data_IF_440112088934
#
_entry.id   IF_440112088934
#
_cell.length_a   1.000
_cell.length_b   1.000
_cell.length_c   1.000
_cell.angle_alpha   90.00
_cell.angle_beta   90.00
_cell.angle_gamma   90.00
#
_symmetry.space_group_name_H-M   'P 1'
#
loop_
_entity.id
_entity.type
_entity.pdbx_description
1 polymer ?
#
# COMPACT_ATOMS: atom_id res chain seq x y z
N UNK A 1 50.95 -15.32 -4.92
CA UNK A 1 50.36 -14.26 -4.48
C UNK A 1 48.50 -14.32 -4.85
N UNK A 2 47.32 -15.09 -3.95
CA UNK A 2 46.34 -15.04 -4.54
C UNK A 2 46.07 -13.70 -4.42
N UNK A 3 45.81 -12.65 -5.39
CA UNK A 3 45.30 -11.38 -5.76
C UNK A 3 43.65 -11.39 -4.95
N UNK A 4 43.66 -11.20 -3.49
CA UNK A 4 42.29 -11.46 -2.78
C UNK A 4 41.42 -10.01 -3.14
N UNK A 5 40.44 -9.59 -3.85
CA UNK A 5 39.12 -8.64 -4.42
C UNK A 5 38.74 -7.56 -2.90
N UNK A 6 39.32 -8.14 -1.80
CA UNK A 6 38.66 -7.49 -0.64
C UNK A 6 39.66 -7.28 0.49
N UNK A 7 39.70 -6.21 1.37
CA UNK A 7 40.69 -6.65 2.71
C UNK A 7 40.60 -7.38 3.23
N UNK A 8 41.60 -8.13 3.81
CA UNK A 8 42.10 -9.25 4.60
C UNK A 8 42.18 -8.85 6.32
N UNK A 9 41.37 -9.11 6.84
CA UNK A 9 41.47 -8.58 8.63
C UNK A 9 42.05 -9.67 9.16
N UNK A 10 43.04 -8.97 10.17
CA UNK A 10 43.89 -9.77 11.32
C UNK A 10 42.57 -10.58 12.26
N UNK A 11 42.96 -12.06 13.01
CA UNK A 11 42.01 -12.66 13.88
C UNK A 11 41.35 -11.74 14.77
N UNK A 12 42.48 -10.50 15.08
CA UNK A 12 41.80 -9.70 16.34
C UNK A 12 40.45 -8.66 15.82
N UNK A 13 40.93 -8.48 14.66
CA UNK A 13 39.84 -7.70 13.89
C UNK A 13 38.57 -8.65 13.68
N UNK A 14 38.80 -9.57 13.55
CA UNK A 14 37.71 -10.46 12.97
C UNK A 14 36.79 -11.01 13.66
N UNK A 15 37.63 -11.14 15.52
CA UNK A 15 36.32 -10.96 16.34
C UNK A 15 35.59 -9.97 16.93
N UNK A 16 36.61 -8.53 16.79
CA UNK A 16 35.74 -7.46 17.00
C UNK A 16 34.71 -7.02 15.78
N UNK A 17 34.94 -7.62 14.68
CA UNK A 17 33.62 -7.56 13.65
C UNK A 17 32.53 -8.13 14.16
N UNK A 18 32.94 -9.73 14.70
CA UNK A 18 32.27 -10.44 14.85
C UNK A 18 31.20 -10.19 15.89
N UNK A 19 31.85 -10.58 17.00
CA UNK A 19 30.86 -9.76 18.24
C UNK A 19 30.17 -8.25 17.95
N UNK A 20 30.69 -7.66 17.12
CA UNK A 20 29.89 -6.08 16.91
C UNK A 20 28.69 -6.47 16.52
N UNK A 21 28.58 -7.45 14.81
CA UNK A 21 28.18 -7.49 13.81
C UNK A 21 27.39 -8.56 13.29
N UNK A 22 27.56 -9.59 13.83
CA UNK A 22 27.12 -10.72 13.35
C UNK A 22 26.75 -12.07 14.74
N UNK A 23 27.44 -11.94 16.17
CA UNK A 23 26.56 -12.47 17.28
C UNK A 23 25.96 -11.44 18.04
N UNK A 24 25.39 -12.10 19.34
CA UNK A 24 24.86 -11.33 20.07
C UNK A 24 24.81 -11.85 21.27
N UNK A 25 24.47 -11.33 22.47
CA UNK A 25 24.71 -11.25 23.73
C UNK A 25 26.17 -12.07 24.65
N UNK A 26 25.89 -13.55 24.69
CA UNK A 26 26.70 -14.14 25.23
C UNK A 26 27.57 -15.10 24.22
N UNK A 27 27.00 -15.17 23.47
CA UNK A 27 27.96 -15.96 22.09
C UNK A 27 28.90 -14.90 21.25
N UNK A 28 28.50 -13.39 21.44
CA UNK A 28 29.64 -12.53 21.22
C UNK A 28 30.70 -12.67 22.55
N UNK A 29 30.15 -12.54 23.30
CA UNK A 29 31.10 -12.05 24.30
C UNK A 29 32.30 -13.20 24.61
N UNK A 30 31.56 -14.79 24.27
CA UNK A 30 32.59 -15.72 24.98
C UNK A 30 33.40 -16.55 23.71
N UNK A 31 33.51 -15.29 22.56
CA UNK A 31 33.90 -15.78 21.08
C UNK A 31 35.57 -14.79 21.82
N UNK A 32 36.30 -16.08 21.36
CA UNK A 32 38.33 -15.55 21.31
C UNK A 32 38.75 -15.78 20.53
N UNK A 33 40.07 -15.57 20.48
CA UNK A 33 40.90 -15.43 18.97
C UNK A 33 41.43 -17.04 19.21
N UNK A 34 41.25 -17.60 20.40
CA UNK A 34 41.96 -19.11 20.29
C UNK A 34 40.71 -20.10 19.64
N UNK A 35 39.41 -19.69 19.41
CA UNK A 35 38.20 -20.22 19.06
C UNK A 35 38.26 -20.35 17.26
N UNK A 36 39.23 -19.26 16.73
CA UNK A 36 39.63 -18.95 15.33
C UNK A 36 40.70 -18.97 15.17
N UNK A 37 42.09 -18.96 16.08
CA UNK A 37 43.69 -19.79 15.36
C UNK A 37 44.38 -20.21 16.46
N UNK A 38 45.29 -21.11 16.07
CA UNK A 38 45.09 -21.35 15.40
C UNK A 38 44.11 -22.44 14.70
N UNK A 39 43.74 -23.61 15.76
CA UNK A 39 42.86 -24.38 15.13
C UNK A 39 41.05 -24.14 15.37
N UNK A 40 40.67 -23.77 14.22
CA UNK A 40 39.56 -23.05 14.46
C UNK A 40 38.40 -23.92 14.93
N UNK A 41 37.18 -23.81 15.57
CA UNK A 41 36.91 -24.81 16.18
C UNK A 41 35.10 -24.47 15.66
N UNK A 42 34.91 -26.20 14.50
CA UNK A 42 33.86 -25.71 13.75
C UNK A 42 32.32 -25.21 14.56
N UNK A 43 31.80 -25.91 15.93
CA UNK A 43 30.68 -25.31 16.22
C UNK A 43 30.49 -23.94 16.30
N UNK A 44 31.49 -23.32 16.52
CA UNK A 44 31.76 -22.00 17.00
C UNK A 44 31.64 -21.13 15.32
N UNK A 45 32.32 -21.62 14.21
CA UNK A 45 32.59 -21.15 12.90
C UNK A 45 30.91 -21.96 12.47
N UNK A 46 30.51 -22.64 12.60
CA UNK A 46 28.83 -23.19 11.97
C UNK A 46 27.68 -22.12 12.46
N UNK A 47 27.89 -21.60 14.49
CA UNK A 47 27.27 -20.72 14.84
C UNK A 47 27.88 -19.05 14.20
N UNK A 48 28.93 -18.87 13.64
CA UNK A 48 29.21 -17.41 13.13
C UNK A 48 28.38 -17.18 11.59
N UNK A 49 28.86 -18.75 10.71
CA UNK A 49 28.02 -18.58 9.58
C UNK A 49 26.67 -18.64 9.14
N UNK A 50 25.79 -19.35 10.62
CA UNK A 50 24.59 -19.42 10.45
C UNK A 50 23.87 -18.02 10.95
N UNK A 51 24.42 -17.21 11.74
CA UNK A 51 24.08 -15.93 12.17
C UNK A 51 24.09 -14.92 10.95
N UNK A 52 25.77 -15.26 9.97
CA UNK A 52 25.19 -14.33 9.11
C UNK A 52 24.61 -14.54 8.25
N UNK A 53 24.22 -15.81 7.72
CA UNK A 53 22.83 -16.16 6.54
C UNK A 53 21.80 -15.45 7.31
N UNK A 54 21.13 -15.55 8.87
CA UNK A 54 20.11 -15.21 9.43
C UNK A 54 19.69 -13.78 9.16
N UNK A 55 21.36 -12.91 8.98
CA UNK A 55 21.38 -11.18 8.83
C UNK A 55 21.00 -10.87 7.52
N UNK A 56 21.62 -11.58 6.37
CA UNK A 56 22.07 -11.51 4.86
C UNK A 56 20.82 -12.25 4.73
N UNK A 57 19.84 -12.54 4.88
CA UNK A 57 18.79 -13.74 4.14
C UNK A 57 17.28 -13.28 4.88
N UNK A 58 17.30 -13.41 6.09
CA UNK A 58 16.16 -13.32 7.13
C UNK A 58 16.03 -14.89 7.34
N UNK A 59 16.73 -15.80 7.31
CA UNK A 59 16.42 -16.74 7.59
C UNK A 59 16.57 -17.36 8.90
N UNK A 60 15.34 -18.54 9.66
CA UNK A 60 15.25 -18.60 10.87
C UNK A 60 15.86 -20.08 10.92
N UNK A 61 16.78 -19.95 11.98
CA UNK A 61 17.17 -21.72 12.90
C UNK A 61 16.39 -23.09 12.24
N UNK A 62 14.85 -22.70 11.67
CA UNK A 62 13.99 -24.56 11.32
C UNK A 62 13.99 -24.20 10.34
N UNK A 63 14.85 -23.43 9.03
CA UNK A 63 15.75 -24.11 7.76
C UNK A 63 16.40 -24.57 7.72
N UNK A 64 17.57 -24.73 8.68
CA UNK A 64 17.88 -25.05 8.73
C UNK A 64 18.31 -26.76 8.98
N UNK A 65 16.66 -26.91 9.92
CA UNK A 65 16.48 -28.45 9.79
C UNK A 65 15.31 -29.02 8.98
N UNK A 66 15.24 -28.45 8.10
CA UNK A 66 14.57 -28.80 6.87
C UNK A 66 14.96 -30.00 5.99
N UNK A 67 14.48 -30.74 5.91
CA UNK A 67 14.51 -32.53 5.32
C UNK A 67 14.25 -32.09 3.84
N UNK A 68 15.05 -32.37 2.16
CA UNK A 68 14.53 -32.51 1.24
C UNK A 68 13.41 -33.84 0.97
N UNK A 69 12.73 -32.92 0.37
CA UNK A 69 11.32 -33.95 -0.19
C UNK A 69 12.12 -35.64 -0.47
N UNK A 70 12.56 -35.11 -1.53
CA UNK A 70 12.99 -35.94 -2.26
C UNK A 70 14.51 -37.24 -1.96
N UNK A 71 14.37 -36.77 -0.17
CA UNK A 71 15.31 -37.71 0.27
C UNK A 71 14.65 -39.10 0.90
N UNK A 72 14.90 -40.09 0.49
CA UNK A 72 14.57 -41.64 0.22
C UNK A 72 15.42 -42.51 1.82
N UNK A 73 14.86 -41.78 2.76
CA UNK A 73 15.52 -41.86 4.31
C UNK A 73 14.65 -43.10 5.07
N UNK A 74 15.21 -43.94 5.54
CA UNK A 74 14.63 -45.04 5.67
C UNK A 74 14.27 -44.49 7.54
N UNK A 75 15.19 -44.27 8.12
CA UNK A 75 14.99 -43.12 9.43
C UNK A 75 14.91 -42.22 9.51
N UNK A 76 14.40 -40.94 9.49
CA UNK A 76 14.31 -39.53 9.37
C UNK A 76 15.21 -38.84 10.38
N UNK A 77 14.64 -39.40 11.22
CA UNK A 77 15.11 -38.68 12.79
C UNK A 77 16.96 -39.26 12.93
N UNK A 78 17.36 -39.90 12.39
CA UNK A 78 18.99 -40.29 12.82
C UNK A 78 19.68 -38.99 12.12
N UNK A 79 18.13 -38.63 10.62
CA UNK A 79 19.34 -36.99 10.08
C UNK A 79 18.96 -35.59 10.61
N UNK A 80 18.60 -35.54 12.04
CA UNK A 80 18.46 -34.55 12.03
C UNK A 80 19.56 -34.05 12.62
N UNK A 81 20.98 -34.73 13.67
CA UNK A 81 22.38 -33.66 13.55
C UNK A 81 22.49 -33.32 12.25
N UNK A 82 22.58 -33.72 11.23
CA UNK A 82 23.45 -34.10 9.48
C UNK A 82 22.79 -32.82 8.82
N UNK A 83 21.73 -32.43 8.82
CA UNK A 83 20.54 -31.65 8.21
C UNK A 83 21.05 -30.08 8.59
N UNK A 84 21.28 -29.38 9.52
CA UNK A 84 21.89 -27.86 9.84
C UNK A 84 22.80 -28.00 9.24
N UNK A 85 24.10 -29.25 9.21
CA UNK A 85 25.66 -28.83 8.73
C UNK A 85 25.05 -28.95 6.74
N UNK A 86 24.47 -30.18 6.45
CA UNK A 86 23.87 -29.96 5.12
C UNK A 86 23.43 -28.50 4.67
N UNK A 87 22.34 -28.03 5.72
CA UNK A 87 21.54 -27.18 4.65
C UNK A 87 22.58 -25.58 5.12
N UNK A 88 23.68 -25.62 5.96
CA UNK A 88 24.71 -24.73 6.42
C UNK A 88 25.60 -25.20 5.03
N UNK A 89 26.19 -25.71 4.41
CA UNK A 89 26.56 -25.75 3.25
C UNK A 89 25.72 -25.42 1.89
N UNK A 90 24.94 -25.65 1.63
CA UNK A 90 24.01 -25.59 0.66
C UNK A 90 23.74 -24.24 0.25
N UNK A 91 23.67 -23.55 1.61
CA UNK A 91 23.51 -21.67 1.79
C UNK A 91 24.47 -21.17 1.58
N UNK A 92 25.70 -21.66 2.41
CA UNK A 92 27.23 -21.22 1.82
C UNK A 92 27.71 -21.35 0.73
N UNK A 93 27.26 -21.89 -0.05
CA UNK A 93 27.61 -21.87 -1.37
C UNK A 93 26.96 -21.25 -1.91
N UNK A 94 26.15 -20.65 -1.90
CA UNK A 94 25.66 -19.78 -2.72
C UNK A 94 25.59 -18.42 -2.13
N UNK A 95 26.06 -17.52 -0.68
CA UNK A 95 26.18 -16.75 -0.04
C UNK A 95 27.61 -16.34 -0.42
N UNK A 96 28.77 -17.10 -0.39
CA UNK A 96 30.47 -16.78 -0.20
C UNK A 96 30.35 -16.13 -1.62
N UNK A 97 30.02 -16.57 -2.35
CA UNK A 97 30.58 -16.11 -4.03
C UNK A 97 30.08 -14.41 -4.14
N UNK A 98 29.16 -14.14 -3.20
CA UNK A 98 28.54 -12.78 -3.48
C UNK A 98 29.63 -12.05 -2.46
N UNK A 99 30.17 -12.71 -1.17
CA UNK A 99 31.11 -12.90 -0.26
C UNK A 99 32.45 -12.17 -1.31
N UNK A 100 32.69 -12.91 -2.59
CA UNK A 100 33.77 -12.73 -3.66
C UNK A 100 34.62 -14.32 -2.99
N UNK A 101 34.02 -15.63 -2.44
CA UNK A 101 34.29 -16.09 -1.93
C UNK A 101 34.00 -17.44 -3.17
N UNK A 102 34.53 -18.39 -3.59
CA UNK A 102 34.60 -19.03 -4.66
C UNK A 102 34.61 -20.30 -4.42
N UNK A 103 35.78 -20.56 -3.67
CA UNK A 103 36.60 -21.84 -3.61
C UNK A 103 36.22 -22.46 -2.63
N UNK A 104 35.04 -22.27 -2.11
CA UNK A 104 34.32 -23.15 -0.83
C UNK A 104 34.23 -24.15 -0.98
N UNK A 105 34.39 -25.35 0.25
CA UNK A 105 34.00 -26.49 -0.01
C UNK A 105 33.55 -27.16 0.97
N UNK A 106 32.97 -28.65 1.35
CA UNK A 106 32.64 -29.12 2.64
C UNK A 106 33.43 -29.25 3.56
N UNK A 107 34.95 -29.93 3.40
CA UNK A 107 35.72 -29.75 4.35
C UNK A 107 36.15 -28.53 5.04
N UNK A 108 35.88 -27.24 4.78
CA UNK A 108 36.01 -25.98 5.43
C UNK A 108 34.59 -25.75 6.38
N UNK A 109 33.55 -26.60 6.44
CA UNK A 109 32.40 -26.68 7.69
C UNK A 109 33.04 -27.77 8.66
N UNK A 110 33.50 -29.02 7.91
CA UNK A 110 33.94 -30.12 9.09
C UNK A 110 35.32 -30.08 9.22
N UNK A 111 36.13 -30.04 8.86
CA UNK A 111 37.91 -29.66 9.23
C UNK A 111 38.19 -27.99 9.08
N UNK A 112 38.06 -27.25 9.58
CA UNK A 112 37.86 -25.01 9.01
C UNK A 112 39.48 -24.93 9.88
N UNK A 113 40.34 -24.65 8.42
CA UNK A 113 41.90 -24.18 8.23
C UNK A 113 41.70 -22.77 8.65
N UNK A 114 42.45 -22.60 9.45
CA UNK A 114 42.43 -20.81 9.99
C UNK A 114 43.01 -19.88 8.92
N UNK A 115 43.64 -20.48 8.00
CA UNK A 115 44.19 -19.20 6.77
C UNK A 115 42.82 -19.21 6.18
N UNK A 116 42.27 -20.14 6.01
CA UNK A 116 41.06 -20.10 5.08
C UNK A 116 39.62 -19.20 5.77
N UNK A 117 39.35 -20.17 6.50
CA UNK A 117 38.59 -19.71 7.60
C UNK A 117 38.65 -18.02 7.75
N UNK A 118 39.98 -17.59 8.18
CA UNK A 118 40.23 -15.98 8.08
C UNK A 118 39.54 -15.31 7.02
N UNK A 119 40.03 -15.57 5.70
CA UNK A 119 39.52 -15.24 4.55
C UNK A 119 38.15 -15.05 4.23
N UNK A 120 37.39 -16.09 4.33
CA UNK A 120 36.21 -16.44 4.78
C UNK A 120 35.37 -15.34 5.20
N UNK A 121 35.60 -15.06 7.30
CA UNK A 121 35.17 -14.09 7.60
C UNK A 121 35.63 -13.16 7.56
N UNK A 122 37.07 -12.52 6.87
CA UNK A 122 37.14 -11.64 6.23
C UNK A 122 36.30 -10.71 4.74
N UNK A 123 35.61 -11.68 4.23
CA UNK A 123 34.80 -11.52 3.13
C UNK A 123 33.60 -11.23 3.41
N UNK A 124 32.82 -12.21 4.31
CA UNK A 124 31.58 -11.98 4.94
C UNK A 124 31.70 -11.19 5.62
N UNK A 125 32.55 -10.16 6.33
CA UNK A 125 32.73 -8.72 7.50
C UNK A 125 32.58 -7.66 5.80
N UNK A 126 33.37 -7.72 5.25
CA UNK A 126 33.66 -7.11 4.39
C UNK A 126 31.82 -6.37 3.55
N UNK A 127 31.19 -7.55 2.74
CA UNK A 127 30.00 -7.68 2.80
C UNK A 127 28.78 -7.01 3.26
N UNK A 128 29.05 -7.47 4.90
CA UNK A 128 28.06 -7.02 5.81
C UNK A 128 28.41 -5.45 6.12
N UNK A 129 29.33 -5.41 5.96
CA UNK A 129 29.45 -3.41 5.97
C UNK A 129 29.31 -2.44 4.67
N UNK A 130 29.09 -3.49 3.60
CA UNK A 130 28.23 -3.16 2.42
C UNK A 130 27.27 -2.82 2.28
N UNK A 131 26.56 -3.82 2.96
CA UNK A 131 24.96 -3.85 3.02
C UNK A 131 24.46 -3.15 4.18
N UNK A 132 25.16 -2.99 5.34
CA UNK A 132 24.92 -1.46 6.36
C UNK A 132 25.05 -0.17 5.37
N UNK A 133 25.89 0.09 4.71
CA UNK A 133 25.91 1.18 3.97
C UNK A 133 24.71 1.76 2.92
N UNK A 134 24.58 0.25 2.11
CA UNK A 134 23.30 0.56 1.43
C UNK A 134 21.72 0.16 1.69
N UNK A 135 22.25 -0.40 3.28
CA UNK A 135 20.69 -0.41 4.05
C UNK A 135 20.07 1.09 4.25
N UNK A 136 20.93 2.06 4.78
CA UNK A 136 20.40 3.46 5.21
C UNK A 136 20.04 4.18 3.62
N UNK A 137 20.36 4.23 2.43
CA UNK A 137 20.09 4.63 1.16
C UNK A 137 18.67 3.95 0.79
N UNK A 138 18.40 2.55 0.77
CA UNK A 138 17.29 1.80 0.62
C UNK A 138 16.16 1.94 2.01
N UNK A 139 16.71 1.96 2.99
CA UNK A 139 15.20 2.78 3.95
C UNK A 139 15.12 4.03 3.82
N UNK A 140 15.51 4.76 3.12
CA UNK A 140 15.19 6.06 3.05
C UNK A 140 14.52 6.00 1.90
N UNK A 141 13.99 5.50 0.95
CA UNK A 141 13.72 5.16 0.12
C UNK A 141 12.47 4.11 0.32
N UNK A 142 12.28 3.19 0.70
CA UNK A 142 11.31 2.36 1.59
C UNK A 142 10.07 3.38 2.21
N UNK A 143 10.58 4.24 3.12
CA UNK A 143 9.83 5.23 4.02
C UNK A 143 9.46 6.02 3.12
N UNK A 144 9.69 6.72 1.80
CA UNK A 144 9.13 7.40 1.04
C UNK A 144 8.28 7.02 0.02
N UNK A 145 8.35 5.46 0.07
CA UNK A 145 7.34 4.60 -0.65
C UNK A 145 6.10 4.99 0.05
N UNK A 146 6.34 4.21 1.58
CA UNK A 146 5.60 3.85 2.74
C UNK A 146 4.57 5.13 2.43
N UNK A 147 5.16 6.27 2.84
CA UNK A 147 4.66 7.74 2.99
C UNK A 147 3.54 8.07 2.05
N UNK A 148 4.40 7.70 0.67
CA UNK A 148 3.23 7.74 -0.69
C UNK A 148 2.08 6.87 -0.79
N UNK A 149 2.03 5.60 -0.07
CA UNK A 149 1.29 4.93 -0.36
C UNK A 149 -0.04 5.49 0.49
N UNK A 150 0.57 5.64 1.77
CA UNK A 150 -0.04 6.01 2.89
C UNK A 150 -1.01 7.38 2.83
N UNK A 151 -0.76 8.48 1.91
CA UNK A 151 -1.24 9.61 1.40
C UNK A 151 -2.45 8.58 0.22
N UNK A 152 -2.20 8.21 -0.48
CA UNK A 152 -2.89 7.59 -1.86
C UNK A 152 -4.06 6.97 -1.01
N UNK A 153 -3.56 6.40 -0.06
CA UNK A 153 -5.01 5.95 0.81
C UNK A 153 -6.20 6.45 1.68
N UNK A 154 -5.52 7.54 2.11
CA UNK A 154 -6.01 8.82 2.60
C UNK A 154 -6.63 9.79 1.84
N UNK A 155 -6.08 9.98 0.62
CA UNK A 155 -7.27 10.85 -0.80
C UNK A 155 -7.80 10.03 -1.33
N UNK A 156 -7.95 8.70 -1.29
CA UNK A 156 -8.97 7.68 -1.68
C UNK A 156 -10.22 7.86 -0.81
N UNK A 157 -9.59 7.66 0.47
CA UNK A 157 -11.11 7.75 1.78
C UNK A 157 -11.94 9.32 1.34
N UNK A 158 -10.93 9.84 1.55
CA UNK A 158 -11.47 11.35 1.51
C UNK A 158 -12.19 11.74 0.42
N UNK A 159 -11.62 10.85 -0.77
CA UNK A 159 -12.49 11.30 -2.62
C UNK A 159 -14.08 10.31 -2.35
N UNK A 160 -13.78 8.92 -1.67
CA UNK A 160 -15.00 8.04 -1.48
C UNK A 160 -16.23 8.76 -0.55
N UNK A 161 -15.56 9.51 0.32
CA UNK A 161 -16.50 10.83 1.43
C UNK A 161 -17.40 11.51 0.66
N UNK A 162 -16.40 12.11 -0.40
CA UNK A 162 -16.95 13.39 -0.85
C UNK A 162 -17.96 13.01 -2.17
N UNK A 163 -17.91 11.86 -2.86
CA UNK A 163 -18.69 11.11 -3.62
C UNK A 163 -20.07 10.94 -2.70
N UNK A 164 -20.44 10.29 -1.35
CA UNK A 164 -21.31 9.74 -0.83
C UNK A 164 -22.15 11.33 -0.63
N UNK A 165 -21.48 12.39 -0.08
CA UNK A 165 -21.62 13.77 -0.07
C UNK A 165 -22.55 14.54 -1.04
N UNK A 166 -21.71 14.38 -2.13
CA UNK A 166 -22.40 14.36 -3.68
C UNK A 166 -23.68 13.84 -4.12
N UNK A 167 -23.50 12.35 -3.89
CA UNK A 167 -24.85 11.44 -3.96
C UNK A 167 -26.16 12.16 -3.39
N UNK A 168 -25.81 12.38 -1.68
CA UNK A 168 -26.49 12.95 -0.68
C UNK A 168 -27.15 14.24 -1.23
N UNK A 169 -26.69 14.73 -2.05
CA UNK A 169 -26.79 16.38 -2.33
C UNK A 169 -27.58 16.32 -4.17
N UNK A 170 -27.34 15.31 -4.87
CA UNK A 170 -27.84 14.96 -5.83
C UNK A 170 -29.25 14.54 -5.69
N UNK A 171 -29.73 13.66 -4.69
CA UNK A 171 -31.09 13.13 -4.06
C UNK A 171 -31.80 14.43 -3.35
N UNK A 172 -32.72 14.56 -4.65
CA UNK A 172 -33.59 15.29 -4.28
C UNK A 172 -35.09 14.73 -3.21
N UNK A 173 -34.73 15.23 -2.12
CA UNK A 173 -35.80 15.03 -1.22
C UNK A 173 -37.48 14.56 -1.16
N UNK A 174 -37.66 13.25 -1.08
CA UNK A 174 -39.38 13.01 -1.28
C UNK A 174 -40.09 14.49 -1.01
N UNK A 175 -39.56 15.07 0.02
CA UNK A 175 -40.93 15.76 0.51
C UNK A 175 -40.66 17.14 -0.34
N UNK A 176 -39.52 17.60 -0.78
CA UNK A 176 -39.33 18.85 -1.56
C UNK A 176 -40.13 18.57 -2.79
N UNK A 177 -39.97 17.29 -3.65
CA UNK A 177 -40.58 16.77 -4.79
C UNK A 177 -41.92 16.88 -4.95
N UNK A 178 -42.40 16.42 -3.43
CA UNK A 178 -44.12 16.41 -3.56
C UNK A 178 -44.29 18.16 -2.88
N UNK A 179 -44.08 18.41 -3.12
CA UNK A 179 -44.25 20.22 -2.31
C UNK A 179 -44.34 20.68 -3.81
N UNK A 180 -43.02 20.84 -4.18
CA UNK A 180 -43.41 21.46 -5.70
C UNK A 180 -44.04 20.78 -6.72
N UNK A 181 -44.96 19.73 -6.52
CA UNK A 181 -45.97 18.82 -7.20
C UNK A 181 -46.80 19.74 -6.65
N UNK A 182 -47.59 19.52 -5.53
CA UNK A 182 -48.38 20.34 -4.99
C UNK A 182 -48.33 22.13 -5.27
N UNK A 183 -47.36 22.70 -5.48
CA UNK A 183 -47.24 24.14 -5.44
C UNK A 183 -47.87 24.14 -6.93
N UNK A 184 -46.80 23.45 -7.71
CA UNK A 184 -47.27 22.97 -9.50
C UNK A 184 -48.51 22.90 -10.17
N UNK A 185 -49.21 22.43 -9.00
CA UNK A 185 -50.68 21.72 -9.03
C UNK A 185 -51.61 22.84 -9.13
N UNK A 186 -51.33 23.70 -7.55
CA UNK A 186 -51.78 24.65 -7.48
C UNK A 186 -51.84 26.05 -8.25
N UNK A 187 -50.59 26.52 -8.97
CA UNK A 187 -50.56 27.16 -9.81
C UNK A 187 -51.22 26.81 -11.34
N UNK A 188 -51.59 25.51 -11.56
CA UNK A 188 -52.30 25.63 -12.84
C UNK A 188 -53.83 25.03 -12.63
N UNK A 189 -54.48 25.16 -11.67
CA UNK A 189 -55.30 25.35 -11.05
C UNK A 189 -56.00 26.96 -11.24
N UNK A 190 -55.11 27.44 -10.46
CA UNK A 190 -55.10 29.15 -10.46
C UNK A 190 -55.26 29.13 -12.01
N UNK A 191 -54.74 29.15 -12.75
CA UNK A 191 -54.21 29.64 -14.22
C UNK A 191 -55.39 29.27 -15.01
N UNK A 192 -55.96 27.61 -14.48
CA UNK A 192 -57.36 27.44 -15.35
C UNK A 192 -58.12 28.71 -14.63
N UNK A 193 -58.21 28.77 -13.70
CA UNK A 193 -59.41 29.74 -13.12
C UNK A 193 -59.77 30.83 -13.87
N UNK A 194 -58.40 31.43 -13.27
CA UNK A 194 -58.34 33.02 -14.06
C UNK A 194 -58.85 33.07 -15.71
N UNK A 195 -58.18 31.78 -16.62
CA UNK A 195 -58.56 31.24 -17.83
C UNK A 195 -60.40 31.61 -18.16
N UNK A 196 -61.01 31.32 -17.46
CA UNK A 196 -62.03 30.91 -16.90
C UNK A 196 -63.07 32.13 -17.05
N UNK A 197 -62.38 32.90 -15.57
CA UNK A 197 -63.08 34.68 -15.30
C UNK A 197 -62.98 35.09 -16.24
N UNK A 198 -61.75 35.23 -16.99
CA UNK A 198 -61.36 36.02 -18.26
C UNK A 198 -62.03 35.63 -19.13
N UNK A 199 -62.63 34.36 -19.79
CA UNK A 199 -63.76 33.85 -20.35
C UNK A 199 -65.19 34.56 -20.18
N UNK A 200 -65.59 34.15 -19.36
CA UNK A 200 -66.83 34.49 -19.04
C UNK A 200 -66.71 36.02 -18.98
N UNK A 201 -65.61 36.79 -18.41
CA UNK A 201 -66.21 38.59 -18.44
C UNK A 201 -65.95 38.98 -19.81
N UNK A 202 -65.47 38.28 -20.71
CA UNK A 202 -65.39 38.51 -21.77
C UNK A 202 -66.78 38.21 -22.65
N UNK A 203 -67.32 36.81 -22.38
CA UNK A 203 -69.10 36.51 -22.88
C UNK A 203 -69.91 37.66 -22.33
N UNK A 204 -69.82 37.54 -21.36
CA UNK A 204 -70.95 39.08 -20.96
C UNK A 204 -70.32 40.78 -21.00
N UNK A 205 -69.29 40.81 -21.43
CA UNK A 205 -69.21 42.38 -21.78
C UNK A 205 -69.47 42.07 -23.67
N UNK A 206 -69.53 41.10 -24.26
CA UNK A 206 -69.99 40.64 -25.48
C UNK A 206 -71.95 40.83 -25.40
N UNK A 207 -72.43 39.80 -24.39
CA UNK A 207 -73.43 40.04 -24.56
C UNK A 207 -74.07 41.54 -23.69
N UNK A 208 -73.42 42.51 -22.98
CA UNK A 208 -74.28 43.82 -22.56
C UNK A 208 -73.70 44.50 -24.25
N UNK A 209 -72.74 44.35 -24.74
CA UNK A 209 -72.38 44.78 -26.06
C UNK A 209 -73.64 44.84 -26.72
N UNK A 210 -74.39 43.56 -26.90
CA UNK A 210 -75.26 43.08 -27.78
C UNK A 210 -76.70 43.62 -26.93
N UNK A 211 -76.69 43.42 -26.16
CA UNK A 211 -77.98 44.54 -25.39
C UNK A 211 -78.20 45.66 -25.26
N UNK A 212 -77.36 46.30 -25.82
CA UNK A 212 -77.02 47.87 -25.90
C UNK A 212 -77.29 48.21 -27.28
N UNK A 213 -76.69 47.39 -28.20
CA UNK A 213 -77.26 47.61 -29.98
C UNK A 213 -78.86 47.32 -30.03
N UNK A 214 -79.08 45.98 -29.21
CA UNK A 214 -81.05 46.05 -29.01
C UNK A 214 -81.60 47.23 -28.62
N UNK A 215 -81.55 47.34 -27.71
CA UNK A 215 -82.04 48.82 -26.85
C UNK A 215 -81.88 50.43 -27.77
N UNK A 216 -80.98 50.57 -28.77
CA UNK A 216 -80.97 51.35 -29.72
C UNK A 216 -82.39 51.62 -31.14
N UNK A 217 -83.33 50.60 -30.86
CA UNK A 217 -84.18 51.81 -31.82
C UNK A 217 -86.06 51.72 -31.17
N UNK A 218 -85.78 52.71 -30.31
CA UNK A 218 -86.72 52.82 -29.35
C UNK A 218 -86.89 54.58 -29.15
N UNK A 219 -85.89 55.24 -29.08
CA UNK A 219 -85.64 57.15 -28.45
C UNK A 219 -84.90 58.05 -29.37
N UNK A 220 -85.69 57.94 -30.51
CA UNK A 220 -86.01 58.99 -31.24
C UNK A 220 -86.98 59.12 -32.19
N UNK A 221 -88.41 58.83 -32.00
CA UNK A 221 -89.70 59.91 -32.23
C UNK A 221 -90.61 60.45 -31.29
N UNK A 222 -90.10 61.85 -31.48
CA UNK A 222 -90.97 62.81 -30.36
C UNK A 222 -90.08 64.03 -30.59
N UNK A 223 -90.25 65.25 -30.36
CA UNK A 223 -89.45 66.57 -30.26
C UNK A 223 -88.79 66.94 -31.25
N UNK A 224 -89.07 68.42 -31.97
CA UNK A 224 -89.35 69.12 -32.07
C UNK A 224 -89.87 70.01 -33.53
N UNK A 225 -90.93 70.91 -33.46
CA UNK A 225 -92.10 71.64 -34.39
C UNK A 225 -91.25 72.87 -34.93
N UNK A 226 -91.71 72.75 -35.97
CA UNK A 226 -91.55 73.79 -36.96
C UNK A 226 -91.31 75.46 -36.36
N UNK A 227 -91.09 76.13 -36.90
CA UNK A 227 -91.24 77.16 -38.99
C UNK A 227 -90.50 77.35 -39.59
N UNK A 228 -91.35 77.96 -40.59
CA UNK A 228 -90.70 78.92 -42.07
C UNK A 228 -90.20 80.12 -41.79
N UNK A 229 -89.83 80.60 -42.60
CA UNK A 229 -89.54 81.40 -43.38
C UNK A 229 -88.75 81.17 -44.70
#
# INVERSE_FOLDING_TARGET
METLSFPRYSVAEIVTHVRNKILTGADGKNLSKNDLYPNPKPEVLHTIYLRALQIVYGTRLEHFYMMPVNSDVMYPHLMEGFLPVSNLFIHLNSFLPICRVNDFETADILYPKAKRTSRFLSGIINFIHFRDACRETYMEYLWQHKSSVDKLQQLNAAHQEALMKLEKLDSVPAEEQAEFKQLSDEIQELQQLLNQDFRQKTTNCAFLRRRCRTETPRRRRTSWRKPSV
#
